data_IF_028537728679
#
_entry.id   IF_028537728679
#
_cell.length_a   1.000
_cell.length_b   1.000
_cell.length_c   1.000
_cell.angle_alpha   90.00
_cell.angle_beta   90.00
_cell.angle_gamma   90.00
#
_symmetry.space_group_name_H-M   'P 1'
#
loop_
_entity.id
_entity.type
_entity.pdbx_description
1 polymer ?
#
# COMPACT_ATOMS: atom_id res chain seq x y z
N UNK A 1 15.54 22.26 -11.78
CA UNK A 1 14.30 21.22 -10.87
C UNK A 1 13.43 21.50 -10.42
N UNK A 2 13.56 23.20 -9.66
CA UNK A 2 12.04 24.21 -9.87
C UNK A 2 11.12 24.33 -10.67
N UNK A 3 11.54 24.20 -11.70
CA UNK A 3 10.47 24.40 -13.14
C UNK A 3 10.05 23.08 -13.35
N UNK A 4 10.39 21.87 -12.85
CA UNK A 4 10.20 20.90 -13.41
C UNK A 4 8.93 20.70 -12.30
N UNK A 5 9.00 20.87 -11.26
CA UNK A 5 8.11 20.57 -9.96
C UNK A 5 7.17 21.99 -10.65
N UNK A 6 7.07 22.82 -10.47
CA UNK A 6 6.39 23.84 -10.89
C UNK A 6 5.20 23.16 -12.10
N UNK A 7 6.10 22.46 -13.04
CA UNK A 7 5.02 21.97 -13.80
C UNK A 7 4.62 20.83 -13.62
N UNK A 8 5.05 20.15 -12.55
CA UNK A 8 4.06 18.88 -11.95
C UNK A 8 3.02 19.44 -11.38
N UNK A 9 3.36 20.55 -10.09
CA UNK A 9 2.14 20.96 -9.21
C UNK A 9 1.08 21.55 -10.10
N UNK A 10 1.41 22.38 -11.35
CA UNK A 10 0.23 22.57 -12.13
C UNK A 10 -0.45 21.45 -12.98
N UNK A 11 -0.12 20.46 -13.33
CA UNK A 11 -0.59 19.36 -13.77
C UNK A 11 -1.61 18.75 -12.36
N UNK A 12 -0.57 18.97 -11.16
CA UNK A 12 -2.10 17.79 -10.22
C UNK A 12 -2.72 18.76 -9.80
N UNK A 13 -2.51 20.44 -10.01
CA UNK A 13 -3.64 21.17 -9.55
C UNK A 13 -4.59 21.64 -11.25
N UNK A 14 -4.83 20.58 -12.27
CA UNK A 14 -5.22 20.82 -13.00
C UNK A 14 -6.13 19.46 -12.75
N UNK A 15 -5.89 18.20 -12.47
CA UNK A 15 -6.18 17.13 -12.09
C UNK A 15 -6.87 16.83 -10.97
N UNK A 16 -6.77 17.71 -10.18
CA UNK A 16 -7.30 17.69 -8.23
C UNK A 16 -8.45 17.40 -8.48
N UNK A 17 -9.51 17.35 -9.08
CA UNK A 17 -10.88 17.31 -9.09
C UNK A 17 -11.07 16.07 -9.70
N UNK A 18 -10.61 15.12 -10.69
CA UNK A 18 -10.77 14.28 -11.02
C UNK A 18 -10.33 13.02 -10.01
N UNK A 19 -9.07 13.37 -9.95
CA UNK A 19 -8.41 12.14 -9.20
C UNK A 19 -8.79 12.35 -7.69
N UNK A 20 -9.38 12.78 -7.04
CA UNK A 20 -10.16 13.52 -6.08
C UNK A 20 -11.21 12.78 -5.63
N UNK A 21 -11.79 12.86 -6.71
CA UNK A 21 -13.85 12.31 -7.14
C UNK A 21 -13.22 10.78 -7.22
N UNK A 22 -12.32 10.08 -8.05
CA UNK A 22 -12.03 9.16 -8.32
C UNK A 22 -11.77 8.37 -6.98
N UNK A 23 -10.33 8.76 -6.15
CA UNK A 23 -10.06 8.16 -5.28
C UNK A 23 -11.29 8.00 -4.20
N UNK A 24 -11.91 9.24 -3.66
CA UNK A 24 -12.83 8.92 -2.77
C UNK A 24 -13.78 7.86 -3.12
N UNK A 25 -14.32 8.15 -4.45
CA UNK A 25 -15.00 6.81 -4.80
C UNK A 25 -15.01 5.45 -4.76
N UNK A 26 -13.82 5.73 -4.98
CA UNK A 26 -12.81 4.24 -5.65
C UNK A 26 -12.21 3.45 -3.90
N UNK A 27 -12.01 4.42 -2.48
CA UNK A 27 -11.53 4.21 -1.43
C UNK A 27 -13.07 3.70 -1.04
N UNK A 28 -14.08 4.56 -1.19
CA UNK A 28 -15.74 4.15 -0.15
C UNK A 28 -16.02 2.53 -0.87
N UNK A 29 -16.01 2.22 -2.11
CA UNK A 29 -15.76 1.32 -2.96
C UNK A 29 -15.26 0.01 -2.29
N UNK A 30 -13.73 0.47 -2.19
CA UNK A 30 -12.97 -0.99 -1.78
C UNK A 30 -13.43 -0.90 -0.08
N UNK A 31 -13.82 -0.13 0.61
CA UNK A 31 -14.29 -0.44 2.19
C UNK A 31 -15.53 -1.02 2.64
N UNK A 32 -16.57 -0.56 1.02
CA UNK A 32 -17.92 -1.68 0.77
C UNK A 32 -17.63 -3.29 0.52
N UNK A 33 -16.65 -3.48 -0.38
CA UNK A 33 -16.31 -4.55 -1.35
C UNK A 33 -15.52 -5.39 -0.16
N UNK A 34 -14.20 -4.96 0.35
CA UNK A 34 -13.19 -5.78 0.91
C UNK A 34 -13.87 -5.78 2.52
N UNK A 35 -14.55 -4.78 3.08
CA UNK A 35 -14.81 -5.01 4.34
C UNK A 35 -15.71 -6.63 4.53
N UNK A 36 -16.74 -6.22 3.78
CA UNK A 36 -17.69 -7.66 3.72
C UNK A 36 -17.04 -9.18 3.25
N UNK A 37 -15.59 -9.06 2.31
CA UNK A 37 -14.80 -9.98 2.53
C UNK A 37 -14.28 -10.69 3.44
N UNK A 38 -13.60 -9.73 3.70
CA UNK A 38 -12.36 -10.02 5.23
C UNK A 38 -13.25 -10.52 5.93
N UNK A 39 -14.27 -10.07 6.32
CA UNK A 39 -15.15 -10.18 7.51
C UNK A 39 -15.29 -12.11 7.00
N UNK A 40 -16.10 -12.10 6.30
CA UNK A 40 -16.48 -13.15 5.47
C UNK A 40 -15.45 -14.13 5.57
N UNK A 41 -14.69 -14.49 5.33
CA UNK A 41 -13.13 -14.75 4.79
C UNK A 41 -12.63 -15.08 6.48
N UNK A 42 -12.67 -14.51 7.24
CA UNK A 42 -12.56 -14.61 8.80
C UNK A 42 -13.46 -15.54 9.24
N UNK A 43 -15.15 -14.81 9.24
CA UNK A 43 -15.95 -16.15 9.69
C UNK A 43 -16.10 -17.55 9.32
N UNK A 44 -15.07 -17.69 8.09
CA UNK A 44 -15.45 -18.76 7.17
C UNK A 44 -14.13 -19.61 7.33
N UNK A 45 -12.76 -19.00 8.26
CA UNK A 45 -11.84 -19.42 9.13
C UNK A 45 -12.16 -19.96 10.20
N UNK A 46 -12.95 -19.06 10.78
CA UNK A 46 -13.45 -19.47 12.71
C UNK A 46 -14.32 -21.26 12.02
N UNK A 47 -15.12 -21.06 11.11
CA UNK A 47 -15.96 -22.61 11.03
C UNK A 47 -15.13 -23.79 11.27
N UNK A 48 -14.37 -23.34 10.03
CA UNK A 48 -13.42 -24.26 9.17
C UNK A 48 -12.55 -25.20 10.48
N UNK A 49 -11.64 -24.30 11.47
CA UNK A 49 -11.07 -24.51 12.20
C UNK A 49 -11.88 -24.75 13.71
N UNK A 50 -13.51 -24.63 13.50
CA UNK A 50 -13.86 -24.77 15.25
C UNK A 50 -13.54 -23.39 16.43
N UNK A 51 -12.63 -22.60 15.99
CA UNK A 51 -13.04 -21.65 16.52
C UNK A 51 -13.18 -20.40 16.50
N UNK A 52 -13.76 -20.28 18.20
CA UNK A 52 -15.05 -19.01 18.31
C UNK A 52 -14.16 -17.64 18.49
N UNK A 53 -12.96 -17.54 18.42
CA UNK A 53 -12.19 -16.03 18.73
C UNK A 53 -10.57 -16.52 17.94
N UNK A 54 -10.02 -15.75 17.54
CA UNK A 54 -8.17 -15.56 17.22
C UNK A 54 -7.73 -15.12 17.90
N UNK A 55 -7.36 -15.79 18.58
CA UNK A 55 -5.77 -15.77 19.03
C UNK A 55 -4.77 -15.83 18.13
N UNK A 56 -3.36 -15.64 18.17
CA UNK A 56 -2.06 -15.80 17.40
C UNK A 56 -1.31 -17.33 17.29
N UNK A 57 -1.87 -18.07 18.49
CA UNK A 57 -1.99 -19.77 17.71
C UNK A 57 -2.91 -20.52 17.05
N UNK A 58 -3.91 -19.87 17.50
CA UNK A 58 -4.65 -20.07 16.59
C UNK A 58 -5.18 -19.78 15.03
N UNK A 59 -4.05 -18.49 14.86
CA UNK A 59 -3.42 -18.03 13.04
C UNK A 59 -2.47 -19.19 12.82
N UNK A 60 -1.97 -19.44 13.20
CA UNK A 60 -0.90 -20.29 13.04
C UNK A 60 -1.52 -21.73 12.69
N UNK A 61 -2.34 -22.01 13.34
CA UNK A 61 -3.17 -23.39 12.87
C UNK A 61 -4.21 -23.46 11.81
N UNK A 62 -4.68 -22.05 11.56
CA UNK A 62 -5.58 -21.68 10.68
C UNK A 62 -4.66 -21.79 9.27
N UNK A 63 -3.66 -21.33 9.36
CA UNK A 63 -2.66 -21.17 8.11
C UNK A 63 -2.22 -22.41 7.94
N UNK A 64 -2.02 -23.93 8.52
CA UNK A 64 -1.60 -24.70 8.24
C UNK A 64 -2.84 -25.76 7.30
N UNK A 65 -3.99 -25.01 7.02
CA UNK A 65 -5.26 -25.06 6.13
C UNK A 65 -5.41 -25.12 5.06
N UNK A 66 -4.87 -26.04 3.91
CA UNK A 66 -4.82 -25.73 2.47
C UNK A 66 -6.33 -24.81 2.01
N UNK A 67 -7.33 -24.89 2.22
CA UNK A 67 -8.26 -23.92 2.03
C UNK A 67 -8.36 -22.57 2.63
N UNK A 68 -7.62 -22.35 3.72
CA UNK A 68 -7.32 -21.20 4.27
C UNK A 68 -6.33 -20.50 3.30
N UNK A 69 -5.44 -20.92 3.01
CA UNK A 69 -3.79 -20.56 2.28
C UNK A 69 -4.38 -19.97 0.89
N UNK A 70 -5.86 -21.02 0.38
CA UNK A 70 -5.98 -20.67 -1.00
C UNK A 70 -7.07 -19.71 -0.74
N UNK A 71 -8.17 -18.96 -0.04
CA UNK A 71 -8.65 -17.77 0.21
C UNK A 71 -8.05 -16.47 0.66
N UNK A 72 -6.38 -16.75 1.37
CA UNK A 72 -5.58 -16.10 1.75
C UNK A 72 -4.59 -15.26 0.20
N UNK A 73 -4.14 -16.21 -0.51
CA UNK A 73 -3.66 -16.39 -1.65
C UNK A 73 -5.01 -15.24 -2.35
N UNK A 74 -6.26 -15.69 -3.00
CA UNK A 74 -7.01 -14.90 -3.76
C UNK A 74 -7.43 -13.63 -3.13
N UNK A 75 -7.44 -12.99 -1.95
CA UNK A 75 -7.08 -12.28 -1.29
C UNK A 75 -6.04 -11.38 -1.85
N UNK A 76 -4.98 -11.94 -1.60
CA UNK A 76 -3.78 -11.04 -1.76
C UNK A 76 -3.89 -10.42 -2.79
N UNK A 77 -3.70 -11.70 -3.93
CA UNK A 77 -4.38 -11.45 -5.35
C UNK A 77 -5.46 -10.20 -6.10
N UNK A 78 -6.28 -10.83 -5.50
CA UNK A 78 -7.30 -8.88 -5.20
C UNK A 78 -6.69 -7.76 -4.90
N UNK A 79 -6.41 -7.76 -3.56
CA UNK A 79 -5.75 -6.36 -3.24
C UNK A 79 -4.99 -6.29 -4.20
N UNK A 80 -3.89 -6.74 -4.95
CA UNK A 80 -3.22 -6.16 -5.81
C UNK A 80 -3.43 -5.77 -6.84
N UNK A 81 -4.46 -6.38 -7.65
CA UNK A 81 -5.27 -6.20 -8.99
C UNK A 81 -5.91 -5.00 -8.58
N UNK A 82 -6.32 -4.51 -7.22
CA UNK A 82 -7.17 -3.47 -7.12
C UNK A 82 -6.26 -2.37 -6.68
N UNK A 83 -4.74 -2.57 -5.90
CA UNK A 83 -3.51 -1.06 -6.26
C UNK A 83 -2.95 -0.95 -7.71
N UNK A 84 -3.10 -2.06 -8.65
CA UNK A 84 -2.68 -1.72 -10.10
C UNK A 84 -3.85 -1.29 -10.34
N UNK A 85 -4.77 -1.30 -10.28
CA UNK A 85 -5.74 -0.67 -11.29
C UNK A 85 -6.05 0.62 -10.40
N UNK A 86 -5.59 1.27 -9.37
CA UNK A 86 -5.32 2.35 -8.86
C UNK A 86 -4.00 3.75 -9.59
N UNK A 87 -3.23 2.67 -9.79
CA UNK A 87 -1.74 3.46 -10.38
C UNK A 87 -2.27 3.56 -11.97
N UNK A 88 -2.91 2.51 -12.11
CA UNK A 88 -2.97 2.75 -13.83
C UNK A 88 -4.34 3.59 -14.19
N UNK A 89 -5.03 4.19 -13.27
CA UNK A 89 -5.96 5.06 -13.42
C UNK A 89 -5.25 6.52 -13.32
N UNK A 90 -4.34 6.64 -12.19
CA UNK A 90 -3.79 7.67 -11.97
C UNK A 90 -2.67 8.05 -13.12
N UNK A 91 -1.95 7.36 -13.40
CA UNK A 91 -0.96 7.23 -14.58
C UNK A 91 -1.89 7.91 -16.14
N UNK A 92 -2.72 6.90 -15.72
CA UNK A 92 -3.89 7.66 -17.53
C UNK A 92 -4.13 9.15 -17.27
N UNK A 93 -4.70 9.50 -15.93
CA UNK A 93 -5.03 10.69 -15.46
C UNK A 93 -4.14 11.57 -16.17
N UNK A 94 -2.95 11.55 -15.03
CA UNK A 94 -1.95 12.50 -15.76
C UNK A 94 -0.99 12.63 -17.10
N UNK A 95 -1.53 11.29 -17.80
CA UNK A 95 -0.95 11.55 -19.20
C UNK A 95 -1.37 12.27 -20.17
N UNK A 96 -2.96 12.10 -19.73
CA UNK A 96 -4.13 12.72 -20.76
C UNK A 96 -4.16 14.34 -20.66
N UNK A 97 -3.73 14.78 -19.60
CA UNK A 97 -3.62 16.23 -19.22
C UNK A 97 -2.58 16.43 -19.41
N UNK A 98 -1.82 15.90 -19.79
CA UNK A 98 -0.45 16.07 -20.11
C UNK A 98 -0.33 16.43 -21.87
N UNK A 99 -0.87 15.22 -22.47
CA UNK A 99 -1.61 15.29 -23.49
C UNK A 99 -2.26 16.56 -23.91
N UNK A 100 -2.69 17.40 -23.29
CA UNK A 100 -4.22 18.38 -23.53
C UNK A 100 -5.33 17.98 -23.84
N UNK A 101 -5.33 16.44 -23.84
CA UNK A 101 -6.92 16.13 -23.99
C UNK A 101 -8.04 16.00 -22.87
N UNK A 102 -8.90 16.87 -22.77
CA UNK A 102 -9.92 16.65 -22.15
C UNK A 102 -11.00 15.42 -22.39
N UNK A 103 -10.86 14.57 -21.54
CA UNK A 103 -10.93 13.11 -20.87
C UNK A 103 -11.93 13.17 -20.09
N UNK A 104 -13.26 12.45 -19.95
CA UNK A 104 -13.92 12.50 -18.89
C UNK A 104 -13.52 11.67 -18.05
N UNK A 105 -13.95 11.96 -16.50
CA UNK A 105 -13.78 10.74 -14.99
C UNK A 105 -13.94 8.67 -16.27
N UNK A 106 -15.01 9.20 -16.70
CA UNK A 106 -15.70 7.33 -17.16
C UNK A 106 -14.20 7.21 -18.28
N UNK A 107 -13.98 7.93 -19.11
CA UNK A 107 -12.78 8.12 -19.96
C UNK A 107 -11.49 7.30 -19.48
N UNK A 108 -11.23 8.24 -19.02
CA UNK A 108 -10.04 7.83 -17.85
C UNK A 108 -10.27 6.11 -17.21
N UNK A 109 -11.41 5.86 -16.45
CA UNK A 109 -11.76 4.61 -15.64
C UNK A 109 -11.63 3.55 -17.30
N UNK A 110 -11.96 4.09 -17.87
CA UNK A 110 -12.21 2.24 -18.64
C UNK A 110 -10.75 2.36 -19.75
N UNK A 111 -9.60 3.48 -19.66
CA UNK A 111 -8.84 3.58 -20.42
C UNK A 111 -7.84 2.42 -19.36
N UNK A 112 -8.37 3.20 -18.23
CA UNK A 112 -7.29 1.75 -17.11
C UNK A 112 -7.54 0.63 -17.23
N UNK A 113 -9.14 0.35 -17.31
CA UNK A 113 -8.87 -0.90 -17.37
C UNK A 113 -8.83 -1.39 -18.06
N UNK A 114 -8.72 -1.02 -19.62
CA UNK A 114 -8.09 -1.66 -21.10
C UNK A 114 -6.87 -2.29 -20.49
N UNK A 115 -5.73 -1.17 -19.63
CA UNK A 115 -4.61 -1.10 -19.54
C UNK A 115 -4.32 -2.26 -18.70
N UNK A 116 -4.78 -2.37 -17.44
CA UNK A 116 -5.14 -3.31 -16.40
C UNK A 116 -5.59 -4.35 -16.69
N UNK A 117 -6.14 -5.10 -18.14
CA UNK A 117 -6.11 -6.14 -19.17
C UNK A 117 -5.21 -6.82 -19.83
N UNK A 118 -4.38 -5.29 -20.01
CA UNK A 118 -2.87 -6.17 -20.34
C UNK A 118 -1.79 -6.83 -19.68
N UNK A 119 -1.74 -6.09 -18.10
CA UNK A 119 -0.90 -6.63 -16.65
C UNK A 119 -1.67 -8.16 -16.78
N UNK A 120 -2.76 -8.63 -16.58
CA UNK A 120 -3.02 -9.63 -15.97
C UNK A 120 -2.65 -10.77 -17.61
N UNK A 121 -1.99 -10.54 -18.08
CA UNK A 121 -1.55 -11.59 -19.00
C UNK A 121 -0.61 -12.12 -17.84
N UNK A 122 -0.51 -13.37 -18.83
CA UNK A 122 0.82 -14.39 -18.00
C UNK A 122 2.27 -13.76 -17.97
N UNK A 123 2.61 -13.18 -18.98
CA UNK A 123 4.08 -12.71 -19.60
C UNK A 123 4.13 -11.52 -18.45
N UNK A 124 3.01 -10.81 -17.46
CA UNK A 124 3.60 -9.64 -16.52
C UNK A 124 3.54 -10.21 -15.48
N UNK A 125 3.26 -11.48 -14.86
CA UNK A 125 3.69 -12.08 -13.71
C UNK A 125 4.65 -11.55 -13.04
N UNK A 126 5.84 -11.72 -13.91
CA UNK A 126 7.47 -10.96 -13.32
C UNK A 126 7.20 -9.57 -12.92
N UNK A 127 6.25 -8.45 -13.59
CA UNK A 127 5.83 -6.84 -12.95
C UNK A 127 5.19 -7.36 -11.49
N UNK A 128 4.29 -8.08 -11.90
CA UNK A 128 3.60 -7.87 -10.42
C UNK A 128 3.96 -8.25 -9.13
N UNK A 129 4.78 -9.89 -9.38
CA UNK A 129 5.62 -9.80 -8.13
C UNK A 129 6.59 -8.63 -7.87
N UNK A 130 7.55 -7.59 -8.66
CA UNK A 130 8.28 -6.65 -8.27
C UNK A 130 7.26 -5.89 -7.75
N UNK A 131 6.40 -5.41 -8.04
CA UNK A 131 5.05 -4.34 -7.50
C UNK A 131 5.03 -4.82 -6.48
N UNK A 132 5.07 -5.92 -6.06
CA UNK A 132 4.07 -6.34 -4.40
C UNK A 132 5.12 -6.13 -3.90
N UNK A 133 6.65 -6.45 -4.00
CA UNK A 133 8.21 -6.33 -3.36
C UNK A 133 7.62 -4.86 -3.42
N UNK A 134 7.94 -4.28 -4.07
CA UNK A 134 7.96 -2.50 -4.34
C UNK A 134 7.30 -2.02 -3.34
N UNK A 135 5.80 -2.30 -3.31
CA UNK A 135 4.91 -1.46 -1.87
C UNK A 135 5.43 -1.91 -0.70
N UNK A 136 6.08 -3.65 -0.21
CA UNK A 136 6.36 -3.53 1.29
C UNK A 136 8.39 -2.95 1.34
N UNK A 137 9.16 -2.89 0.37
CA UNK A 137 10.23 -2.03 0.30
C UNK A 137 9.81 -0.58 0.61
N UNK A 138 9.53 -0.09 -0.52
CA UNK A 138 8.97 1.72 -0.72
C UNK A 138 8.51 1.61 1.11
N UNK A 139 7.21 1.14 1.44
CA UNK A 139 6.52 1.20 2.58
C UNK A 139 7.60 1.41 3.69
N UNK A 140 8.33 1.88 4.43
CA UNK A 140 9.04 1.78 5.67
C UNK A 140 7.89 1.48 6.85
N UNK A 141 7.14 2.39 6.42
CA UNK A 141 5.92 2.12 7.73
C UNK A 141 5.10 0.40 8.24
N UNK A 142 5.31 0.60 6.94
CA UNK A 142 4.54 -1.39 6.75
C UNK A 142 5.54 -2.33 6.88
N UNK A 143 6.91 -2.19 6.77
CA UNK A 143 7.77 -2.89 6.48
C UNK A 143 8.28 -2.74 7.61
N UNK A 144 8.55 -2.00 8.88
CA UNK A 144 8.70 -1.56 9.77
C UNK A 144 7.79 -2.48 10.90
N UNK A 145 6.18 -2.15 11.23
CA UNK A 145 5.74 -2.96 11.88
C UNK A 145 5.62 -4.40 11.48
N UNK A 146 6.16 -5.10 10.34
CA UNK A 146 6.14 -6.52 10.14
C UNK A 146 7.19 -6.72 11.18
N UNK A 147 8.85 -6.05 11.05
CA UNK A 147 10.11 -6.18 10.93
C UNK A 147 9.52 -6.49 12.93
N UNK A 148 9.48 -5.42 13.41
CA UNK A 148 8.89 -5.14 14.53
C UNK A 148 7.68 -5.27 15.32
N UNK A 149 6.96 -6.62 14.86
CA UNK A 149 5.99 -7.27 15.38
C UNK A 149 6.55 -8.18 16.28
N UNK A 150 5.92 -8.41 17.36
CA UNK A 150 6.45 -9.49 18.76
C UNK A 150 6.52 -10.81 17.94
N UNK A 151 5.59 -10.98 17.19
CA UNK A 151 5.70 -12.86 16.87
C UNK A 151 7.05 -12.89 16.20
N UNK A 152 7.82 -11.88 15.00
CA UNK A 152 9.02 -11.50 14.65
C UNK A 152 9.85 -11.47 15.67
N UNK A 153 9.84 -10.62 16.52
CA UNK A 153 10.79 -10.82 17.54
C UNK A 153 10.82 -11.96 18.57
N UNK A 154 10.12 -12.95 18.36
CA UNK A 154 10.43 -14.10 19.48
C UNK A 154 10.41 -14.86 18.65
N UNK A 155 10.27 -15.12 17.20
CA UNK A 155 11.03 -15.90 16.50
C UNK A 155 13.22 -15.44 16.29
N UNK A 156 12.77 -14.46 16.42
CA UNK A 156 14.50 -13.69 16.11
C UNK A 156 15.04 -13.84 17.53
N UNK A 157 14.29 -13.50 18.69
CA UNK A 157 14.83 -13.93 19.55
C UNK A 157 15.27 -15.14 20.82
N UNK A 158 14.95 -16.59 19.83
CA UNK A 158 15.44 -17.29 19.91
C UNK A 158 16.23 -18.34 19.43
N UNK A 159 16.70 -17.95 17.89
CA UNK A 159 17.66 -18.16 17.35
C UNK A 159 19.04 -17.04 17.57
N UNK A 160 18.79 -15.92 17.77
CA UNK A 160 19.36 -14.59 17.14
C UNK A 160 20.50 -14.54 19.23
N UNK A 161 20.42 -15.36 19.46
CA UNK A 161 21.08 -15.33 21.17
C UNK A 161 22.41 -16.20 21.16
N UNK A 162 22.38 -16.37 20.27
CA UNK A 162 23.97 -16.92 19.92
C UNK A 162 24.97 -16.03 18.29
N UNK A 163 24.33 -15.37 17.93
CA UNK A 163 25.03 -14.65 16.70
C UNK A 163 24.31 -13.49 16.47
N UNK A 164 23.84 -12.87 17.33
CA UNK A 164 23.01 -11.36 17.03
C UNK A 164 23.43 -10.28 16.09
N UNK A 165 24.56 -10.02 15.92
CA UNK A 165 25.36 -9.17 15.00
C UNK A 165 25.53 -9.56 13.89
N UNK A 166 26.05 -11.09 13.32
CA UNK A 166 25.89 -11.56 12.65
C UNK A 166 24.58 -11.15 12.02
N UNK A 167 23.59 -11.72 12.47
CA UNK A 167 22.02 -11.52 11.90
C UNK A 167 21.71 -10.23 11.39
N UNK A 168 22.18 -9.14 12.17
CA UNK A 168 21.54 -7.83 12.02
C UNK A 168 22.25 -7.05 10.76
N UNK A 169 23.47 -7.89 10.70
CA UNK A 169 24.27 -7.33 9.15
C UNK A 169 23.70 -7.73 8.03
N UNK A 170 23.82 -9.27 8.17
CA UNK A 170 23.17 -10.06 6.88
C UNK A 170 21.59 -9.28 6.56
N UNK A 171 21.09 -9.14 7.44
CA UNK A 171 19.51 -8.21 7.60
C UNK A 171 19.59 -7.24 6.77
N UNK A 172 20.34 -6.21 7.16
CA UNK A 172 20.50 -5.27 6.77
C UNK A 172 20.90 -5.00 5.11
N UNK A 173 21.99 -6.01 5.06
CA UNK A 173 22.53 -6.28 3.79
C UNK A 173 21.00 -6.88 2.46
N UNK A 174 20.40 -7.30 3.31
CA UNK A 174 19.42 -7.93 2.43
C UNK A 174 18.17 -6.92 1.96
N UNK A 175 18.27 -5.93 3.15
CA UNK A 175 17.04 -4.74 2.93
C UNK A 175 18.04 -3.70 1.88
N UNK A 176 19.16 -3.40 2.29
CA UNK A 176 19.73 -2.62 1.62
C UNK A 176 19.53 -3.09 -0.55
N UNK A 177 19.58 -3.95 -0.48
CA UNK A 177 19.77 -4.84 -1.79
C UNK A 177 19.02 -4.71 -2.15
N UNK A 178 17.81 -5.48 -2.05
CA UNK A 178 16.17 -5.42 -1.88
C UNK A 178 15.86 -3.90 -2.40
N UNK A 179 16.09 -3.04 -1.57
CA UNK A 179 15.76 -1.15 -1.87
C UNK A 179 16.55 -0.78 -3.16
N UNK A 180 17.70 -1.42 -3.10
CA UNK A 180 18.71 -1.02 -4.72
C UNK A 180 17.69 -1.26 -5.65
N UNK A 181 17.33 -2.68 -5.42
CA UNK A 181 16.52 -3.33 -7.03
C UNK A 181 15.49 -2.97 -7.12
N UNK A 182 14.89 -2.31 -5.81
CA UNK A 182 13.14 -2.06 -6.18
C UNK A 182 13.13 0.00 -6.53
N UNK A 183 14.46 0.44 -6.44
CA UNK A 183 14.67 1.96 -6.64
C UNK A 183 15.29 1.59 -8.62
N UNK A 184 16.00 0.84 -8.57
CA UNK A 184 16.41 0.51 -10.29
C UNK A 184 15.33 0.49 -11.05
N UNK A 185 14.12 -0.38 -10.80
CA UNK A 185 13.18 -0.52 -11.56
C UNK A 185 11.82 0.23 -11.54
N UNK A 186 12.26 1.17 -10.37
CA UNK A 186 10.87 1.68 -10.21
C UNK A 186 10.01 2.61 -10.99
N UNK A 187 10.33 2.58 -12.27
CA UNK A 187 9.90 3.27 -13.35
C UNK A 187 9.45 2.34 -14.13
N UNK A 188 9.70 1.11 -13.84
CA UNK A 188 8.94 0.21 -14.87
C UNK A 188 7.98 -0.28 -14.94
N UNK A 189 7.04 -0.32 -14.43
CA UNK A 189 5.68 -0.11 -14.17
C UNK A 189 4.96 1.06 -14.92
N UNK A 190 5.14 2.13 -14.97
CA UNK A 190 4.81 3.13 -15.42
C UNK A 190 5.34 3.40 -17.12
N UNK A 191 6.27 2.78 -17.42
CA UNK A 191 6.97 2.43 -18.91
C UNK A 191 6.28 1.51 -19.47
N UNK A 192 6.14 0.21 -18.94
CA UNK A 192 5.00 -0.68 -19.30
C UNK A 192 3.67 -0.35 -19.46
N UNK A 193 3.06 0.21 -18.89
CA UNK A 193 1.48 0.90 -18.80
C UNK A 193 1.27 1.84 -19.87
N UNK A 194 2.20 2.87 -20.05
CA UNK A 194 2.12 4.07 -20.46
C UNK A 194 2.58 3.64 -22.12
N UNK A 195 4.04 2.83 -22.57
CA UNK A 195 4.64 2.73 -23.32
C UNK A 195 4.24 1.62 -24.74
N UNK A 196 3.61 0.03 -23.48
CA UNK A 196 3.59 -0.63 -23.99
C UNK A 196 3.94 -1.99 -24.42
N UNK A 197 5.28 -1.43 -23.71
CA UNK A 197 6.58 -2.37 -24.19
C UNK A 197 6.85 -3.89 -23.52
N UNK A 198 7.44 -4.53 -23.53
CA UNK A 198 7.40 -5.80 -22.90
C UNK A 198 8.07 -5.51 -21.22
N UNK A 199 7.84 -6.47 -20.80
CA UNK A 199 8.56 -5.93 -18.62
C UNK A 199 10.28 -5.75 -19.09
N UNK A 200 10.57 -6.59 -20.01
CA UNK A 200 12.55 -6.80 -19.63
C UNK A 200 12.42 -5.22 -20.64
N UNK A 201 12.28 -4.85 -21.77
CA UNK A 201 12.41 -3.74 -22.19
C UNK A 201 11.83 -2.46 -21.26
N UNK A 202 10.60 -2.16 -20.63
CA UNK A 202 10.58 -1.20 -19.74
C UNK A 202 11.09 -1.13 -18.57
N UNK A 203 11.80 -2.51 -17.35
CA UNK A 203 12.77 -2.71 -16.68
C UNK A 203 14.02 -1.89 -17.42
N UNK A 204 14.58 -2.52 -18.73
CA UNK A 204 16.08 -1.56 -19.18
C UNK A 204 15.89 -0.26 -19.24
N UNK A 205 14.91 0.29 -19.91
CA UNK A 205 14.25 1.66 -19.68
C UNK A 205 14.52 2.72 -18.48
N UNK A 206 13.63 1.75 -17.34
CA UNK A 206 13.73 2.24 -16.14
C UNK A 206 15.00 2.63 -15.79
N UNK A 207 16.27 1.45 -16.10
CA UNK A 207 17.48 1.94 -15.32
C UNK A 207 18.09 1.93 -15.79
N UNK A 208 18.08 2.88 -17.29
CA UNK A 208 18.67 4.06 -17.90
C UNK A 208 18.54 5.28 -17.39
N UNK A 209 17.01 5.54 -16.59
CA UNK A 209 16.47 6.99 -16.16
C UNK A 209 16.96 6.97 -14.90
N UNK A 210 17.33 5.78 -14.42
CA UNK A 210 17.77 5.91 -12.84
C UNK A 210 18.91 5.64 -12.54
N UNK A 211 19.54 5.48 -13.64
CA UNK A 211 21.52 5.42 -13.32
C UNK A 211 22.06 6.98 -13.08
N UNK A 212 21.68 8.02 -13.77
CA UNK A 212 21.79 9.51 -13.82
C UNK A 212 21.26 9.67 -12.57
N UNK A 213 20.16 9.47 -11.93
CA UNK A 213 19.39 10.00 -10.73
C UNK A 213 19.14 9.20 -9.98
N UNK A 214 19.84 8.40 -9.41
CA UNK A 214 19.36 7.81 -7.99
C UNK A 214 19.25 8.51 -6.47
N UNK A 215 20.45 9.12 -6.04
CA UNK A 215 20.46 9.97 -5.48
C UNK A 215 18.85 11.24 -5.26
N UNK A 216 18.39 11.84 -6.29
CA UNK A 216 17.27 12.19 -6.32
C UNK A 216 16.09 11.58 -6.31
N UNK A 217 16.07 9.93 -6.91
CA UNK A 217 14.61 9.61 -6.60
C UNK A 217 14.71 9.12 -5.14
N UNK A 218 16.30 8.36 -4.91
CA UNK A 218 16.07 8.07 -2.90
C UNK A 218 15.13 9.34 -2.20
N UNK A 219 16.15 10.38 -2.25
CA UNK A 219 15.65 11.95 -1.96
C UNK A 219 14.10 11.89 -1.87
N UNK A 220 13.42 11.84 -3.13
CA UNK A 220 11.77 11.88 -2.99
C UNK A 220 11.08 10.56 -2.11
N UNK A 221 11.72 9.59 -2.57
CA UNK A 221 11.24 8.38 -1.88
C UNK A 221 11.28 8.80 -0.23
N UNK A 222 12.27 9.45 0.03
CA UNK A 222 12.73 8.97 2.06
C UNK A 222 11.70 10.68 2.10
N UNK A 223 11.35 11.81 1.16
CA UNK A 223 10.35 12.79 1.59
C UNK A 223 9.28 12.21 1.64
N UNK A 224 8.73 11.25 0.85
CA UNK A 224 7.60 10.56 0.54
C UNK A 224 7.31 9.99 2.12
N UNK A 225 8.13 9.29 2.42
CA UNK A 225 7.62 8.39 3.59
C UNK A 225 8.04 9.62 4.64
N UNK A 226 8.74 10.42 5.00
CA UNK A 226 8.30 11.32 5.96
C UNK A 226 7.46 12.19 6.04
N UNK A 227 6.57 12.13 4.99
CA UNK A 227 5.38 13.26 5.10
C UNK A 227 4.18 12.11 4.97
N UNK A 228 4.29 11.04 4.56
CA UNK A 228 3.55 9.97 5.41
C UNK A 228 3.35 9.86 6.91
N UNK A 229 4.84 9.59 7.14
CA UNK A 229 4.69 9.79 8.70
C UNK A 229 4.13 11.12 9.64
N UNK A 230 4.75 11.69 8.65
CA UNK A 230 3.67 12.77 9.89
C UNK A 230 2.26 13.11 9.47
N UNK A 231 1.63 12.93 8.38
CA UNK A 231 0.31 12.75 7.89
C UNK A 231 -0.49 11.80 9.01
N UNK A 232 0.59 10.61 9.45
CA UNK A 232 -0.17 9.20 10.02
C UNK A 232 0.05 10.00 11.59
N UNK A 233 1.03 10.63 12.13
CA UNK A 233 1.12 10.87 13.94
C UNK A 233 0.43 11.99 13.83
N UNK A 234 -0.13 13.11 12.75
CA UNK A 234 -1.26 14.19 12.83
C UNK A 234 -2.45 13.52 13.25
N UNK A 235 -2.78 12.48 12.22
CA UNK A 235 -4.23 11.81 12.03
C UNK A 235 -4.64 11.05 13.44
N UNK A 236 -3.43 10.62 13.80
CA UNK A 236 -3.28 9.33 15.45
C UNK A 236 -3.56 10.48 16.72
N UNK A 237 -2.39 11.75 16.49
CA UNK A 237 -2.97 12.53 17.06
C UNK A 237 -4.70 13.37 17.83
N UNK A 238 -4.90 13.95 16.48
CA UNK A 238 -6.25 14.39 15.94
C UNK A 238 -7.37 13.40 17.11
N UNK A 239 -7.24 11.84 16.35
CA UNK A 239 -8.55 10.99 16.91
C UNK A 239 -8.16 10.87 18.03
N UNK A 240 -6.79 10.85 18.98
CA UNK A 240 -7.01 10.43 20.09
C UNK A 240 -7.35 11.90 21.08
N UNK A 241 -6.89 12.97 20.82
CA UNK A 241 -7.59 14.14 21.35
C UNK A 241 -9.27 13.87 20.91
N UNK A 242 -10.21 13.56 20.03
CA UNK A 242 -11.16 13.97 19.79
C UNK A 242 -11.71 12.97 20.64
N UNK A 243 -10.95 11.31 20.92
CA UNK A 243 -11.47 10.42 21.80
C UNK A 243 -11.52 10.96 23.22
N UNK A 244 -10.66 11.45 23.68
CA UNK A 244 -10.53 11.82 24.99
C UNK A 244 -11.38 12.87 25.14
N UNK A 245 -11.54 13.94 24.34
CA UNK A 245 -12.73 15.00 24.49
C UNK A 245 -14.22 13.92 24.67
N UNK A 246 -14.14 13.30 23.73
CA UNK A 246 -15.57 12.37 24.16
C UNK A 246 -16.00 11.44 25.51
N UNK A 247 -14.74 11.18 25.22
CA UNK A 247 -14.92 10.73 26.68
C UNK A 247 -14.99 11.13 28.39
N UNK A 248 -14.61 12.79 28.35
CA UNK A 248 -14.72 13.69 29.37
C UNK A 248 -16.26 14.48 29.45
N UNK A 249 -16.55 14.58 27.92
CA UNK A 249 -18.19 14.81 27.79
C UNK A 249 -19.39 13.88 28.60
N UNK A 250 -19.11 12.63 27.60
CA UNK A 250 -19.73 11.47 28.50
C UNK A 250 -19.70 11.38 30.40
N UNK A 251 -18.54 11.85 30.86
CA UNK A 251 -18.70 11.32 31.87
C UNK A 251 -18.98 12.66 32.73
N UNK A 252 -19.04 13.95 32.11
CA UNK A 252 -19.79 15.58 32.55
C UNK A 252 -21.59 15.15 32.45
N UNK A 253 -21.85 14.48 31.19
CA UNK A 253 -23.47 13.53 31.27
C UNK A 253 -23.82 13.11 32.22
N UNK A 254 -22.83 11.97 32.26
CA UNK A 254 -23.23 11.26 33.34
C UNK A 254 -23.27 11.78 34.97
N UNK A 255 -22.05 12.82 34.83
CA UNK A 255 -22.64 13.42 36.58
C UNK A 255 -23.78 14.26 37.04
N UNK A 256 -23.97 15.07 35.42
CA UNK A 256 -25.44 16.01 35.10
C UNK A 256 -26.21 15.02 36.06
N UNK A 257 -26.22 14.08 35.35
CA UNK A 257 -27.57 13.02 35.21
C UNK A 257 -27.54 12.57 37.15
N UNK A 258 -26.56 12.66 37.96
CA UNK A 258 -26.94 11.84 39.38
C UNK A 258 -27.07 13.42 40.00
N UNK A 259 -27.26 14.32 39.71
CA UNK A 259 -27.43 15.59 40.03
C UNK A 259 -29.04 16.24 40.45
N UNK A 260 -29.58 15.40 39.33
CA UNK A 260 -30.77 15.55 39.23
C UNK A 260 -32.35 15.05 39.74
N UNK A 261 -31.13 13.55 40.90
CA UNK A 261 -32.22 12.69 41.14
C UNK A 261 -31.98 12.70 42.89
N UNK A 262 -31.36 13.65 43.30
CA UNK A 262 -31.70 14.36 44.57
C UNK A 262 -32.14 15.66 44.93
#
# INVERSE_FOLDING_TARGET
MLESLRNNMKLLKSSKRHVLLFELAYKLLALAVFYPVITGVIRLCMRITGINYLTNEYIAKAFMNPVIIIFCLLGVIGFIVYCLYEMAYLAVCFETKRKGIQASIIDNIYNAFLRLKKLLRIQSIPLFLYFLISIIVINVTVTGNIIFSESVKNIIKSEVKRNRTVIFIVTAIIIICLFYFVIRDIFSFNIYMMEGKNFRQSCAKSRSIVKNNVLKIVGVVVLYNLALLAAIYTFYIIISVVLIAGVKLLDLAYMGDRKSVV
#
